data_IF_349335522341
#
_entry.id   IF_349335522341
#
_cell.length_a   1.000
_cell.length_b   1.000
_cell.length_c   1.000
_cell.angle_alpha   90.00
_cell.angle_beta   90.00
_cell.angle_gamma   90.00
#
_symmetry.space_group_name_H-M   'P 1'
#
loop_
_entity.id
_entity.type
_entity.pdbx_description
1 polymer ?
#
# COMPACT_ATOMS: atom_id res chain seq x y z
N UNK A 1 17.81 -18.87 8.05
CA UNK A 1 18.01 -18.57 6.35
C UNK A 1 16.49 -17.18 6.42
N UNK A 2 16.27 -16.99 7.23
CA UNK A 2 15.19 -16.13 7.42
C UNK A 2 15.22 -14.68 8.29
N UNK A 3 16.45 -14.68 8.67
CA UNK A 3 16.84 -13.65 9.81
C UNK A 3 17.62 -12.62 9.23
N UNK A 4 18.10 -12.82 7.76
CA UNK A 4 19.11 -12.15 7.09
C UNK A 4 18.45 -11.19 5.80
N UNK A 5 17.33 -11.58 5.71
CA UNK A 5 16.50 -10.88 5.00
C UNK A 5 15.54 -9.51 5.50
N UNK A 6 14.72 -10.16 7.07
CA UNK A 6 14.15 -9.45 7.81
C UNK A 6 15.31 -8.25 8.22
N UNK A 7 16.69 -8.46 8.60
CA UNK A 7 17.51 -7.37 9.01
C UNK A 7 17.47 -5.75 7.71
N UNK A 8 18.06 -6.75 6.19
CA UNK A 8 18.06 -6.21 5.42
C UNK A 8 16.71 -5.00 4.91
N UNK A 9 15.31 -5.73 5.32
CA UNK A 9 14.72 -5.21 5.20
C UNK A 9 14.11 -3.63 6.48
N UNK A 10 14.82 -4.00 7.67
CA UNK A 10 14.51 -3.15 8.83
C UNK A 10 15.53 -1.79 8.62
N UNK A 11 16.45 -2.58 7.98
CA UNK A 11 17.20 -1.20 7.55
C UNK A 11 17.08 0.20 6.25
N UNK A 12 16.48 -0.81 5.36
CA UNK A 12 15.26 -0.10 4.56
C UNK A 12 14.20 1.09 4.66
N UNK A 13 13.49 0.00 6.00
CA UNK A 13 12.76 1.13 6.30
C UNK A 13 13.07 2.36 7.49
N UNK A 14 14.62 2.39 7.83
CA UNK A 14 14.65 2.94 8.40
C UNK A 14 15.15 4.14 7.61
N UNK A 15 15.26 3.90 6.17
CA UNK A 15 15.60 5.59 5.75
C UNK A 15 14.11 5.75 5.06
N UNK A 16 13.36 4.73 4.75
CA UNK A 16 11.94 4.75 4.09
C UNK A 16 11.04 5.78 4.80
N UNK A 17 10.87 5.81 6.21
CA UNK A 17 10.32 6.32 7.03
C UNK A 17 10.80 7.97 7.53
N UNK A 18 11.62 8.39 7.33
CA UNK A 18 12.20 9.35 7.46
C UNK A 18 11.47 10.35 6.49
N UNK A 19 11.84 9.86 5.46
CA UNK A 19 11.48 10.22 3.81
C UNK A 19 10.08 10.40 3.55
N UNK A 20 9.55 9.54 4.54
CA UNK A 20 7.78 9.61 4.27
C UNK A 20 6.96 10.53 5.28
N UNK A 21 7.96 11.06 6.40
CA UNK A 21 7.81 12.59 7.14
C UNK A 21 8.18 13.46 6.58
N UNK A 22 8.77 13.94 5.46
CA UNK A 22 9.37 15.23 5.00
C UNK A 22 8.27 16.01 4.46
N UNK A 23 8.20 16.78 4.77
CA UNK A 23 7.74 18.17 4.33
C UNK A 23 7.45 18.92 2.72
N UNK A 24 8.05 18.06 2.42
CA UNK A 24 8.03 17.91 0.89
C UNK A 24 7.60 17.54 0.10
N UNK A 25 6.47 17.72 -0.80
CA UNK A 25 5.72 16.67 -1.33
C UNK A 25 5.84 15.99 -2.46
N UNK A 26 7.28 16.57 -3.02
CA UNK A 26 7.47 15.76 -4.26
C UNK A 26 8.31 14.50 -3.85
N UNK A 27 9.40 14.44 -2.57
CA UNK A 27 9.75 13.42 -1.88
C UNK A 27 8.67 12.32 -1.42
N UNK A 28 7.76 12.90 -0.77
CA UNK A 28 6.56 12.12 -0.05
C UNK A 28 6.14 10.98 -1.60
N UNK A 29 5.74 12.10 -2.47
CA UNK A 29 5.07 11.13 -4.09
C UNK A 29 6.56 10.06 -4.35
N UNK A 30 7.82 10.50 -4.71
CA UNK A 30 8.64 9.46 -4.81
C UNK A 30 8.85 8.22 -3.80
N UNK A 31 8.76 8.99 -2.29
CA UNK A 31 9.10 7.75 -1.76
C UNK A 31 7.57 6.68 -1.78
N UNK A 32 6.10 7.06 -1.65
CA UNK A 32 5.14 6.25 -1.69
C UNK A 32 5.08 5.24 -2.64
N UNK A 33 5.70 6.00 -4.21
CA UNK A 33 5.79 5.67 -5.59
C UNK A 33 7.02 4.12 -5.14
N UNK A 34 8.28 4.44 -4.47
CA UNK A 34 9.14 3.62 -4.29
C UNK A 34 9.03 2.49 -3.18
N UNK A 35 7.85 2.90 -1.82
CA UNK A 35 7.41 1.73 -0.91
C UNK A 35 5.91 1.41 -2.15
N UNK A 36 5.35 1.42 -2.86
CA UNK A 36 4.50 0.66 -3.84
C UNK A 36 5.20 -0.36 -4.61
N UNK A 37 6.55 0.20 -5.52
CA UNK A 37 7.15 -0.65 -6.13
C UNK A 37 7.91 -2.13 -5.09
N UNK A 38 8.32 -1.78 -3.87
CA UNK A 38 8.89 -2.76 -2.80
C UNK A 38 7.82 -3.20 -2.51
N UNK A 39 6.69 -2.98 -2.18
CA UNK A 39 5.56 -3.96 -1.41
C UNK A 39 5.61 -4.90 -2.53
N UNK A 40 5.45 -4.62 -3.99
CA UNK A 40 4.99 -5.63 -4.93
C UNK A 40 6.86 -6.47 -5.33
N UNK A 41 7.69 -6.51 -4.73
CA UNK A 41 8.77 -6.98 -4.65
C UNK A 41 8.93 -8.01 -3.44
N UNK A 42 8.46 -7.87 -2.32
CA UNK A 42 7.74 -8.83 -1.33
C UNK A 42 7.21 -9.60 -0.92
N UNK A 43 7.30 -10.75 -0.60
CA UNK A 43 6.32 -11.74 -0.10
C UNK A 43 4.91 -11.50 0.56
N UNK A 44 3.88 -12.28 0.36
CA UNK A 44 3.15 -11.67 1.39
C UNK A 44 3.18 -11.97 2.98
N UNK A 45 4.19 -12.66 3.36
CA UNK A 45 4.67 -12.57 4.56
C UNK A 45 5.16 -11.74 5.36
N UNK A 46 6.09 -11.34 4.71
CA UNK A 46 7.39 -10.26 4.75
C UNK A 46 6.68 -8.48 4.80
N UNK A 47 5.66 -8.76 3.67
CA UNK A 47 4.85 -7.70 4.00
C UNK A 47 3.84 -7.02 4.90
N UNK A 48 3.13 -8.40 5.31
CA UNK A 48 2.26 -8.49 6.87
C UNK A 48 3.36 -7.84 8.06
N UNK A 49 4.21 -8.63 8.07
CA UNK A 49 5.22 -8.13 9.22
C UNK A 49 5.73 -6.55 8.95
N UNK A 50 5.90 -6.20 7.94
CA UNK A 50 6.09 -4.79 7.69
C UNK A 50 4.94 -3.68 7.87
N UNK A 51 4.11 -3.99 7.31
CA UNK A 51 2.63 -2.91 7.08
C UNK A 51 2.78 -2.00 8.89
N UNK A 52 2.70 -2.44 9.58
CA UNK A 52 2.70 -1.76 11.02
C UNK A 52 4.00 -0.79 11.04
N UNK A 53 5.09 -0.77 10.40
CA UNK A 53 6.17 -0.12 10.36
C UNK A 53 5.90 1.22 9.33
N UNK A 54 5.08 1.05 8.21
CA UNK A 54 5.26 2.05 7.68
C UNK A 54 3.77 3.08 7.18
N UNK A 55 2.79 1.89 7.65
CA UNK A 55 1.17 2.43 7.42
C UNK A 55 0.66 3.31 8.50
N UNK A 56 1.44 3.65 9.52
CA UNK A 56 1.34 5.19 10.26
C UNK A 56 1.93 6.28 9.64
N UNK A 57 2.85 5.75 9.17
CA UNK A 57 3.01 7.22 8.01
C UNK A 57 3.05 7.23 6.47
N UNK A 58 2.44 6.05 6.73
CA UNK A 58 1.36 6.21 5.28
C UNK A 58 -0.12 7.06 5.51
N UNK A 59 -1.00 6.66 6.47
CA UNK A 59 -1.54 7.29 6.85
C UNK A 59 -1.60 8.86 7.12
N UNK A 60 -0.55 8.99 7.79
CA UNK A 60 -0.52 10.43 8.05
C UNK A 60 0.17 11.32 6.45
N UNK A 61 0.59 10.98 5.68
CA UNK A 61 1.00 11.30 3.97
C UNK A 61 -0.63 11.39 3.57
N UNK A 62 -1.78 9.99 3.98
CA UNK A 62 -3.10 10.34 3.48
C UNK A 62 -4.06 11.30 3.61
N UNK A 63 -3.45 12.10 5.23
CA UNK A 63 -4.24 13.48 5.66
C UNK A 63 -3.20 14.58 5.41
N UNK A 64 -2.32 14.77 4.25
CA UNK A 64 -1.72 15.39 3.90
C UNK A 64 -2.69 16.44 3.04
N UNK A 65 -2.41 17.98 2.86
CA UNK A 65 -3.54 18.88 2.08
C UNK A 65 -3.19 18.71 0.66
N UNK A 66 -1.66 17.72 -0.05
CA UNK A 66 -1.80 17.67 -1.23
C UNK A 66 -2.21 16.74 -1.71
N UNK A 67 -2.75 17.22 -3.28
CA UNK A 67 -3.77 16.04 -3.65
C UNK A 67 -3.23 14.97 -4.16
N UNK A 68 -2.25 15.11 -5.08
CA UNK A 68 -0.90 14.66 -5.75
C UNK A 68 -0.21 12.98 -4.57
N UNK A 69 0.41 13.93 -3.65
CA UNK A 69 0.27 12.61 -2.21
C UNK A 69 -0.61 11.76 -2.04
N UNK A 70 -1.90 12.26 -1.60
CA UNK A 70 -3.34 11.48 -1.62
C UNK A 70 -3.60 10.62 -2.31
N UNK A 71 -3.18 10.82 -3.45
CA UNK A 71 -3.43 9.58 -4.32
C UNK A 71 -2.69 8.62 -4.49
N UNK A 72 -1.20 9.25 -4.80
CA UNK A 72 -0.27 8.33 -4.53
C UNK A 72 -0.55 7.29 -3.33
N UNK A 73 -1.08 7.62 -2.15
CA UNK A 73 -1.37 6.61 -1.34
C UNK A 73 -2.49 5.81 -0.85
N UNK A 74 -3.26 6.48 -1.72
CA UNK A 74 -4.27 5.19 -2.21
C UNK A 74 -4.35 4.04 -3.40
N UNK A 75 -3.19 4.58 -4.27
CA UNK A 75 -2.60 3.94 -4.96
C UNK A 75 -1.70 2.95 -4.29
N UNK A 76 -0.87 3.16 -3.58
CA UNK A 76 -0.39 2.36 -2.51
C UNK A 76 -1.45 1.24 -1.76
N UNK A 77 -2.20 1.92 -1.25
CA UNK A 77 -3.02 1.01 -0.13
C UNK A 77 -3.69 -0.28 -1.03
N UNK A 78 -4.01 0.26 -2.72
CA UNK A 78 -5.05 -0.38 -3.34
C UNK A 78 -4.50 -2.09 -3.95
N UNK A 79 -3.13 -1.34 -3.89
CA UNK A 79 -2.05 -2.20 -4.84
C UNK A 79 -1.49 -3.54 -3.56
N UNK A 80 -1.38 -3.01 -2.24
CA UNK A 80 -1.58 -4.00 -0.78
C UNK A 80 -2.79 -4.90 -0.99
N UNK A 81 -3.86 -4.02 -1.14
CA UNK A 81 -5.36 -4.41 -0.70
C UNK A 81 -5.41 -5.54 -1.98
N UNK A 82 -5.00 -5.40 -3.41
CA UNK A 82 -5.10 -6.44 -4.84
C UNK A 82 -3.83 -7.84 -4.13
N UNK A 83 -2.78 -7.92 -3.42
CA UNK A 83 -1.83 -8.76 -3.57
C UNK A 83 -2.53 -9.26 -1.93
N UNK A 84 -2.80 -8.79 -1.05
CA UNK A 84 -2.95 -9.36 0.36
C UNK A 84 -4.78 -9.47 0.44
N UNK A 85 -5.56 -8.62 -0.47
CA UNK A 85 -6.61 -9.15 -0.47
C UNK A 85 -7.81 -8.76 1.20
N UNK A 86 -8.61 -9.66 1.84
CA UNK A 86 -9.28 -9.61 2.92
C UNK A 86 -8.06 -9.36 4.21
N UNK A 87 -7.32 -10.25 3.82
CA UNK A 87 -6.21 -10.01 5.06
C UNK A 87 -5.50 -8.54 5.65
N UNK A 88 -5.73 -7.44 4.35
CA UNK A 88 -5.50 -6.20 4.72
C UNK A 88 -6.69 -5.48 5.57
N UNK A 89 -7.97 -5.95 5.35
CA UNK A 89 -8.57 -5.12 6.32
C UNK A 89 -8.65 -4.77 7.78
N UNK A 90 -7.89 -5.62 8.31
CA UNK A 90 -7.91 -5.25 9.96
C UNK A 90 -6.64 -4.31 9.94
N UNK A 91 -5.86 -4.32 8.94
CA UNK A 91 -4.52 -2.86 9.15
C UNK A 91 -5.28 -1.38 8.83
N UNK A 92 -6.58 -1.75 8.50
CA UNK A 92 -6.93 -0.48 7.75
C UNK A 92 -7.59 -0.09 8.81
N UNK A 93 -7.87 -0.27 9.86
CA UNK A 93 -8.91 0.10 11.31
C UNK A 93 -7.98 1.17 11.54
N UNK A 94 -6.89 1.63 11.21
CA UNK A 94 -6.51 3.25 11.99
C UNK A 94 -7.02 4.23 11.01
N UNK A 95 -7.52 4.06 9.88
CA UNK A 95 -8.30 5.14 9.03
C UNK A 95 -9.59 5.66 9.34
N UNK A 96 -9.90 7.12 9.07
CA UNK A 96 -10.93 7.31 9.62
C UNK A 96 -12.20 6.87 8.79
N UNK A 97 -13.30 6.65 9.47
CA UNK A 97 -14.55 5.97 8.31
C UNK A 97 -14.54 6.18 6.87
N UNK A 98 -14.33 7.88 6.63
CA UNK A 98 -14.26 7.93 5.17
C UNK A 98 -13.63 7.53 4.50
N UNK A 99 -12.06 7.47 5.08
CA UNK A 99 -10.90 7.02 4.38
C UNK A 99 -11.08 5.35 3.94
N UNK A 100 -11.48 4.81 4.73
CA UNK A 100 -11.23 3.22 5.00
C UNK A 100 -13.03 3.02 4.09
N UNK A 101 -14.10 3.57 4.28
CA UNK A 101 -14.60 3.52 2.96
C UNK A 101 -14.18 3.74 1.75
N UNK A 102 -13.86 4.52 1.40
CA UNK A 102 -12.93 4.89 0.23
C UNK A 102 -12.07 3.72 -0.05
N UNK A 103 -11.35 3.24 0.09
CA UNK A 103 -10.23 2.31 0.09
C UNK A 103 -10.90 0.70 0.18
N UNK A 104 -11.91 0.65 0.65
CA UNK A 104 -12.49 -0.66 0.39
C UNK A 104 -13.48 -0.42 -1.17
N UNK A 105 -14.21 0.60 -0.79
CA UNK A 105 -14.86 0.61 -2.29
C UNK A 105 -13.92 0.96 -3.66
N UNK A 106 -12.56 1.10 -3.67
CA UNK A 106 -11.90 1.36 -4.41
C UNK A 106 -11.57 -0.58 -4.45
N UNK A 107 -10.78 -0.95 -4.00
CA UNK A 107 -10.58 -2.21 -3.72
C UNK A 107 -11.42 -3.34 -4.09
N UNK A 108 -12.51 -3.42 -3.71
CA UNK A 108 -13.70 -4.18 -4.55
C UNK A 108 -13.93 -4.03 -5.68
N UNK A 109 -14.04 -2.89 -6.23
CA UNK A 109 -14.16 -1.96 -7.81
C UNK A 109 -12.88 -2.63 -8.32
N UNK A 110 -12.01 -2.69 -8.28
CA UNK A 110 -10.42 -3.46 -8.60
C UNK A 110 -10.42 -5.07 -8.47
N UNK A 111 -11.14 -5.37 -7.78
CA UNK A 111 -11.01 -6.86 -7.26
C UNK A 111 -12.29 -7.63 -8.65
N UNK A 112 -13.26 -6.56 -8.38
CA UNK A 112 -14.70 -6.71 -9.32
C UNK A 112 -14.08 -6.82 -10.98
N UNK A 113 -13.20 -5.95 -11.53
CA UNK A 113 -12.81 -5.60 -12.83
C UNK A 113 -12.23 -6.49 -13.01
N UNK A 114 -11.10 -7.28 -12.52
CA UNK A 114 -10.55 -8.33 -12.43
C UNK A 114 -10.97 -10.06 -12.52
N UNK A 115 -11.94 -9.72 -11.70
CA UNK A 115 -12.76 -10.93 -11.54
C UNK A 115 -13.56 -11.01 -12.88
N UNK A 116 -13.75 -10.14 -13.92
CA UNK A 116 -14.96 -9.76 -14.69
C UNK A 116 -13.96 -10.35 -16.20
N UNK A 117 -13.13 -10.61 -16.22
CA UNK A 117 -12.32 -10.70 -17.04
C UNK A 117 -11.68 -12.35 -17.22
N UNK A 118 -12.91 -13.31 -16.90
CA UNK A 118 -12.33 -14.72 -17.42
C UNK A 118 -13.56 -15.54 -18.05
N UNK A 119 -14.41 -14.89 -18.87
CA UNK A 119 -15.28 -15.44 -20.50
C UNK A 119 -15.56 -14.34 -21.01
N UNK A 120 -14.31 -14.75 -22.08
CA UNK A 120 -15.15 -15.37 -23.73
C UNK A 120 -13.28 -15.75 -24.21
N UNK A 121 -12.58 -16.44 -24.92
CA UNK A 121 -11.97 -16.92 -25.90
C UNK A 121 -11.71 -18.27 -25.95
N UNK A 122 -13.24 -18.97 -25.89
CA UNK A 122 -13.08 -20.43 -26.05
C UNK A 122 -14.90 -20.84 -27.41
N UNK A 123 -14.27 -20.03 -28.25
CA UNK A 123 -15.02 -20.46 -30.11
C UNK A 123 -14.58 -19.39 -30.97
N UNK A 124 -13.84 -19.14 -31.68
CA UNK A 124 -13.94 -19.62 -33.10
C UNK A 124 -12.71 -19.80 -33.53
#
# INVERSE_FOLDING_TARGET
MFCWQNTILSDLLLVVVPLLVSDDEKILVVCINYLTKLVAHLSQEELMDQLPTFLPALFDAFSNQSPDVRKSVVFCLVDIYIMLGKAFVPYLEGLSSTQLRLVTIYANRISQARSGTAIDSANQ
#
